data_IF_585676985136
#
_entry.id   IF_585676985136
#
_cell.length_a   1.000
_cell.length_b   1.000
_cell.length_c   1.000
_cell.angle_alpha   90.00
_cell.angle_beta   90.00
_cell.angle_gamma   90.00
#
_symmetry.space_group_name_H-M   'P 1'
#
loop_
_entity.id
_entity.type
_entity.pdbx_description
1 polymer ?
#
# COMPACT_ATOMS: atom_id res chain seq x y z
N UNK A 1 -21.25 -34.68 14.11
CA UNK A 1 -20.72 -33.24 14.76
C UNK A 1 -19.48 -32.49 13.89
N UNK A 2 -19.96 -31.99 13.25
CA UNK A 2 -18.91 -30.94 12.29
C UNK A 2 -18.90 -29.92 12.85
N UNK A 3 -17.31 -30.36 13.22
CA UNK A 3 -16.43 -29.04 13.52
C UNK A 3 -16.67 -28.02 12.84
N UNK A 4 -17.22 -27.05 13.39
CA UNK A 4 -17.39 -25.32 12.72
C UNK A 4 -15.96 -24.94 12.34
N UNK A 5 -15.12 -25.41 11.56
CA UNK A 5 -13.71 -24.65 11.69
C UNK A 5 -14.14 -23.55 11.26
N UNK A 6 -13.45 -22.55 12.70
CA UNK A 6 -13.41 -21.52 13.08
C UNK A 6 -12.08 -21.20 11.60
N UNK A 7 -12.75 -20.23 10.94
CA UNK A 7 -12.26 -19.56 9.98
C UNK A 7 -11.25 -18.68 10.62
N UNK A 8 -9.86 -19.57 10.47
CA UNK A 8 -8.73 -18.68 11.25
C UNK A 8 -8.28 -17.47 10.91
N UNK A 9 -8.76 -16.26 10.81
CA UNK A 9 -9.15 -14.55 10.82
C UNK A 9 -7.37 -14.50 10.09
N UNK A 10 -7.28 -15.32 9.12
CA UNK A 10 -5.84 -14.63 8.96
C UNK A 10 -5.16 -13.16 8.74
N UNK A 11 -4.40 -12.58 9.89
CA UNK A 11 -3.49 -11.51 10.36
C UNK A 11 -2.50 -11.39 10.10
N UNK A 12 -2.51 -10.19 8.97
CA UNK A 12 -1.29 -9.80 8.56
C UNK A 12 -0.93 -8.89 9.89
N UNK A 13 0.92 -9.16 9.95
CA UNK A 13 1.43 -8.76 11.32
C UNK A 13 2.58 -8.01 10.54
N UNK A 14 2.44 -6.64 10.90
CA UNK A 14 2.99 -5.63 9.73
C UNK A 14 4.63 -5.04 11.32
N UNK A 15 5.68 -5.53 10.81
CA UNK A 15 6.79 -4.50 11.54
C UNK A 15 7.31 -3.42 10.69
N UNK A 16 7.73 -2.08 11.25
CA UNK A 16 8.32 -0.90 10.86
C UNK A 16 9.68 -0.47 11.52
N UNK A 17 10.21 0.31 10.72
CA UNK A 17 11.30 1.24 11.66
C UNK A 17 10.59 2.53 11.71
N UNK A 18 9.23 2.97 10.95
CA UNK A 18 8.66 4.29 9.87
C UNK A 18 8.74 5.17 11.46
N UNK A 19 9.76 6.46 11.34
CA UNK A 19 9.52 7.71 11.99
C UNK A 19 7.96 8.27 11.87
N UNK A 20 6.79 8.06 11.98
CA UNK A 20 6.20 9.07 11.25
C UNK A 20 6.32 11.19 11.43
N UNK A 21 7.32 11.50 12.37
CA UNK A 21 7.71 12.97 12.22
C UNK A 21 8.40 12.91 11.18
N UNK A 22 8.98 12.24 10.19
CA UNK A 22 9.79 12.12 8.89
C UNK A 22 8.73 12.15 7.70
N UNK A 23 7.42 11.92 7.85
CA UNK A 23 6.39 12.28 6.86
C UNK A 23 5.34 12.99 7.09
N UNK A 24 5.06 13.99 5.70
CA UNK A 24 4.07 14.53 5.82
C UNK A 24 2.55 14.16 6.28
N UNK A 25 2.67 13.10 4.94
CA UNK A 25 1.31 12.18 5.33
C UNK A 25 2.01 10.47 5.16
N UNK A 26 1.38 10.02 6.09
CA UNK A 26 1.72 8.39 6.40
C UNK A 26 0.09 7.74 6.58
N UNK A 27 0.08 6.78 5.72
CA UNK A 27 -0.87 5.91 5.57
C UNK A 27 -1.08 4.43 5.47
N UNK A 28 -1.97 3.89 5.90
CA UNK A 28 -2.25 2.26 5.07
C UNK A 28 -3.85 2.37 4.56
N UNK A 29 -3.91 1.71 3.00
CA UNK A 29 -5.51 1.65 3.04
C UNK A 29 -5.60 0.35 2.63
N UNK A 30 -6.59 -0.30 3.06
CA UNK A 30 -6.89 -1.67 3.06
C UNK A 30 -7.75 -1.45 1.71
N UNK A 31 -7.17 -1.82 0.41
CA UNK A 31 -7.72 -1.91 -0.96
C UNK A 31 -8.36 -2.96 -1.35
N UNK A 32 -9.76 -2.86 -2.25
CA UNK A 32 -10.73 -3.08 -3.30
C UNK A 32 -10.88 -3.02 -4.41
N UNK A 33 -10.17 -2.15 -4.88
CA UNK A 33 -10.11 -1.98 -6.34
C UNK A 33 -9.66 -0.69 -6.94
N UNK A 34 -9.62 -0.37 -7.77
CA UNK A 34 -9.01 0.48 -8.63
C UNK A 34 -10.19 1.34 -9.29
N UNK A 35 -10.13 3.16 -9.34
CA UNK A 35 -10.55 4.56 -10.37
C UNK A 35 -9.53 4.89 -11.24
N UNK A 36 -9.75 4.13 -12.25
CA UNK A 36 -8.64 4.83 -12.93
C UNK A 36 -9.02 6.15 -13.61
N UNK A 37 -9.89 6.93 -13.23
CA UNK A 37 -10.34 8.44 -13.74
C UNK A 37 -9.75 9.17 -12.71
N UNK A 38 -8.99 8.81 -11.61
CA UNK A 38 -8.35 9.73 -10.63
C UNK A 38 -6.55 8.84 -10.44
N UNK A 39 -5.92 10.19 -10.02
CA UNK A 39 -4.19 9.67 -9.68
C UNK A 39 -4.22 9.86 -7.93
N UNK A 40 -3.25 8.98 -7.59
CA UNK A 40 -2.70 9.13 -6.46
C UNK A 40 -3.77 8.68 -5.38
N UNK A 41 -4.20 9.45 -4.40
CA UNK A 41 -4.75 8.07 -3.11
C UNK A 41 -6.40 8.01 -3.63
N UNK A 42 -6.82 8.94 -4.55
CA UNK A 42 -8.25 8.65 -5.14
C UNK A 42 -8.57 7.46 -6.35
N UNK A 43 -7.10 6.88 -6.80
CA UNK A 43 -7.10 5.61 -7.38
C UNK A 43 -7.09 4.55 -6.87
N UNK A 44 -6.68 4.51 -5.70
CA UNK A 44 -7.04 3.30 -4.91
C UNK A 44 -8.34 3.27 -4.31
N UNK A 45 -9.61 2.11 -4.25
CA UNK A 45 -10.55 2.18 -3.41
C UNK A 45 -9.89 1.41 -2.32
N UNK A 46 -10.60 1.75 -1.30
CA UNK A 46 -10.74 1.14 -0.03
C UNK A 46 -10.84 2.25 1.60
N UNK A 47 -10.39 1.41 2.69
CA UNK A 47 -10.78 1.80 3.23
C UNK A 47 -9.37 2.51 4.82
N UNK A 48 -8.91 4.05 5.08
CA UNK A 48 -8.10 3.48 5.18
C UNK A 48 -7.75 2.76 6.57
N UNK A 49 -6.73 2.59 6.92
CA UNK A 49 -6.08 2.17 8.50
C UNK A 49 -6.26 3.15 9.15
N UNK A 50 -6.59 2.92 10.64
CA UNK A 50 -6.70 4.16 11.51
C UNK A 50 -5.17 3.84 12.69
N UNK A 51 -5.07 2.91 12.61
CA UNK A 51 -3.14 1.95 13.25
C UNK A 51 -2.22 2.63 12.44
N UNK A 52 -1.76 1.82 11.33
CA UNK A 52 -1.07 2.69 10.25
C UNK A 52 -0.77 3.90 9.80
N UNK A 53 -1.07 5.17 10.70
CA UNK A 53 -0.89 6.06 10.54
C UNK A 53 -0.24 7.24 11.30
N UNK A 54 0.70 8.24 10.61
CA UNK A 54 1.56 9.46 11.80
C UNK A 54 0.89 9.98 12.88
N UNK A 55 -0.97 10.44 12.09
CA UNK A 55 -1.41 10.50 12.97
C UNK A 55 -1.71 9.66 14.79
N UNK A 56 -1.67 8.76 14.37
CA UNK A 56 -2.05 8.15 15.71
C UNK A 56 -0.48 8.43 16.82
N UNK A 57 -1.55 8.21 18.07
CA UNK A 57 -0.37 7.95 19.31
C UNK A 57 0.53 6.67 19.49
N UNK A 58 -0.03 5.89 18.58
CA UNK A 58 0.68 4.41 19.46
C UNK A 58 1.35 4.35 18.09
N UNK A 59 1.99 4.90 16.92
CA UNK A 59 2.70 4.78 15.47
C UNK A 59 3.85 4.70 16.23
N UNK A 60 4.62 4.10 16.71
CA UNK A 60 6.29 4.24 16.77
C UNK A 60 6.99 2.64 15.97
N UNK A 61 8.46 3.46 15.83
CA UNK A 61 9.45 2.61 15.08
C UNK A 61 9.91 1.50 15.73
N UNK A 62 10.09 0.24 14.94
CA UNK A 62 10.36 -1.07 15.94
C UNK A 62 9.06 -1.35 16.46
N UNK A 63 7.72 -1.24 15.94
CA UNK A 63 6.14 -1.59 16.20
C UNK A 63 6.29 -2.87 15.32
N UNK A 64 4.93 -4.12 16.07
CA UNK A 64 4.26 -4.42 14.98
C UNK A 64 2.73 -4.37 15.24
N UNK A 65 1.97 -4.00 13.92
CA UNK A 65 1.22 -4.12 13.74
C UNK A 65 -0.32 -4.97 13.22
N UNK A 66 -0.82 -5.56 14.10
CA UNK A 66 -1.81 -6.13 13.42
C UNK A 66 -2.71 -5.38 12.51
N UNK A 67 -2.91 -5.84 11.07
CA UNK A 67 -3.92 -4.69 10.03
C UNK A 67 -4.93 -5.80 10.09
N UNK A 68 -5.80 -5.41 10.94
CA UNK A 68 -6.96 -6.65 11.23
C UNK A 68 -8.41 -5.72 11.16
N UNK A 69 -8.19 -4.57 10.60
CA UNK A 69 -9.38 -3.59 11.60
C UNK A 69 -10.42 -3.86 10.54
N UNK A 70 -10.48 -4.60 8.94
CA UNK A 70 -11.61 -4.73 8.49
C UNK A 70 -11.46 -6.33 8.56
N UNK A 71 -12.76 -6.72 7.58
CA UNK A 71 -13.01 -8.10 7.87
C UNK A 71 -12.10 -8.25 6.15
N UNK A 72 -11.36 -9.79 6.40
CA UNK A 72 -10.74 -10.32 5.46
C UNK A 72 -11.17 -10.95 3.77
N UNK A 73 -12.50 -10.78 4.10
CA UNK A 73 -13.17 -10.98 2.42
C UNK A 73 -13.79 -9.37 1.57
N UNK A 74 -12.98 -8.36 2.49
CA UNK A 74 -13.71 -6.75 2.13
C UNK A 74 -12.65 -6.49 1.31
N UNK A 75 -10.94 -6.51 1.39
CA UNK A 75 -9.92 -5.91 0.65
C UNK A 75 -9.13 -7.08 0.13
N UNK A 76 -8.18 -6.87 -0.68
CA UNK A 76 -7.28 -7.83 -1.26
C UNK A 76 -5.71 -7.48 -0.97
N UNK A 77 -5.68 -6.17 -1.41
CA UNK A 77 -4.78 -5.74 -0.68
C UNK A 77 -4.27 -4.47 0.55
N UNK A 78 -3.30 -4.09 0.75
CA UNK A 78 -3.02 -3.07 1.66
C UNK A 78 -1.87 -2.62 1.04
N UNK A 79 -2.45 -1.21 0.88
CA UNK A 79 -1.68 -0.33 0.16
C UNK A 79 -1.03 1.03 1.13
N UNK A 80 0.26 0.87 1.39
CA UNK A 80 1.63 1.69 1.90
C UNK A 80 1.74 3.22 1.69
N UNK A 81 1.55 4.49 1.64
CA UNK A 81 1.85 5.25 1.01
C UNK A 81 2.60 6.45 2.69
N UNK A 82 4.03 6.94 2.37
CA UNK A 82 5.01 7.42 2.73
C UNK A 82 4.92 9.01 2.17
N UNK A 83 4.51 10.11 2.03
CA UNK A 83 5.07 11.10 1.77
C UNK A 83 6.18 12.00 2.62
N UNK A 84 7.46 12.26 1.97
CA UNK A 84 8.39 12.61 2.47
C UNK A 84 8.43 13.77 3.19
N UNK A 85 8.17 14.34 4.34
CA UNK A 85 8.38 15.62 4.90
C UNK A 85 9.89 16.16 4.46
N UNK A 86 10.88 16.04 4.39
CA UNK A 86 11.83 16.57 3.63
C UNK A 86 11.98 16.75 2.69
N UNK A 87 12.14 17.63 1.78
CA UNK A 87 12.25 18.39 0.66
C UNK A 87 10.43 18.64 0.05
N UNK A 88 9.57 18.66 0.92
CA UNK A 88 8.13 18.94 0.50
C UNK A 88 7.77 19.55 0.23
N UNK A 89 8.41 21.00 0.81
CA UNK A 89 7.90 22.74 0.71
C UNK A 89 8.69 22.98 -0.44
N UNK A 90 9.77 22.32 -1.13
CA UNK A 90 10.58 22.18 -2.35
C UNK A 90 10.00 22.04 -3.39
N UNK A 91 9.01 20.76 -3.45
CA UNK A 91 8.94 19.73 -4.30
C UNK A 91 9.90 18.61 -4.52
N UNK A 92 10.83 18.49 -3.66
CA UNK A 92 11.98 17.79 -4.25
C UNK A 92 11.92 16.14 -3.65
N UNK A 93 10.80 16.09 -2.91
CA UNK A 93 10.37 14.84 -1.71
C UNK A 93 9.53 13.74 -2.53
N UNK A 94 9.69 13.95 -4.22
CA UNK A 94 8.85 12.56 -4.90
C UNK A 94 9.42 11.62 -4.83
N UNK A 95 10.78 11.47 -4.80
CA UNK A 95 11.57 10.05 -4.86
C UNK A 95 11.52 9.61 -3.82
N UNK A 96 11.74 10.43 -2.37
CA UNK A 96 11.75 9.86 -1.28
C UNK A 96 10.37 9.27 -0.51
N UNK A 97 9.55 9.42 -1.13
CA UNK A 97 8.02 8.93 -0.85
C UNK A 97 7.90 7.26 -0.85
N UNK A 98 7.65 7.07 -0.01
CA UNK A 98 7.26 5.11 0.61
C UNK A 98 6.35 4.89 -0.94
N UNK A 99 6.24 4.02 -1.12
CA UNK A 99 5.01 3.42 -1.72
C UNK A 99 5.46 1.76 -2.45
N UNK A 100 4.19 1.20 -1.41
CA UNK A 100 4.45 -0.10 -1.24
C UNK A 100 2.82 -1.38 -1.04
N UNK A 101 2.75 -2.11 -1.54
CA UNK A 101 1.33 -2.65 -1.41
C UNK A 101 1.97 -4.05 -0.81
N UNK A 102 1.18 -4.45 0.28
CA UNK A 102 1.10 -5.87 0.59
C UNK A 102 0.11 -7.03 0.47
N UNK A 103 0.57 -7.77 -0.38
CA UNK A 103 -0.51 -9.08 -0.56
C UNK A 103 -0.72 -9.89 0.99
N UNK A 104 -2.14 -10.33 1.33
CA UNK A 104 -2.14 -11.10 2.61
C UNK A 104 -1.75 -12.74 1.23
N UNK A 105 -1.31 -13.33 2.44
CA UNK A 105 -0.90 -14.99 2.03
C UNK A 105 -0.01 -15.89 3.01
N UNK A 106 -1.09 -16.45 3.24
CA UNK A 106 -0.80 -17.27 4.91
C UNK A 106 -0.04 -18.00 5.21
N UNK A 107 0.64 -17.69 5.95
CA UNK A 107 2.18 -18.24 6.62
C UNK A 107 3.13 -18.08 5.98
N UNK A 108 3.63 -16.98 4.78
CA UNK A 108 4.38 -16.16 4.37
C UNK A 108 4.79 -15.43 5.14
N UNK A 109 5.88 -15.07 4.83
CA UNK A 109 6.84 -13.98 5.52
C UNK A 109 7.77 -13.12 4.63
N UNK A 110 7.69 -11.96 4.52
CA UNK A 110 8.74 -11.48 3.40
C UNK A 110 9.16 -9.70 3.85
N UNK A 111 10.47 -9.04 3.25
CA UNK A 111 11.10 -8.02 3.73
C UNK A 111 10.85 -6.92 2.74
N UNK A 112 10.66 -5.54 3.25
CA UNK A 112 10.75 -4.93 2.08
C UNK A 112 11.97 -3.49 2.78
N UNK A 113 12.82 -2.84 1.84
CA UNK A 113 13.94 -1.82 2.06
C UNK A 113 13.89 -0.92 1.05
N UNK A 114 13.82 0.42 1.43
CA UNK A 114 13.30 1.66 0.50
C UNK A 114 14.35 2.80 1.43
N UNK A 115 15.66 2.95 0.92
CA UNK A 115 16.52 3.95 1.43
C UNK A 115 16.92 3.50 3.50
N UNK A 116 16.39 4.03 4.02
CA UNK A 116 16.52 3.58 5.77
C UNK A 116 15.46 3.12 5.81
N UNK A 117 14.65 2.84 5.28
CA UNK A 117 13.10 2.38 5.93
C UNK A 117 13.07 0.71 5.70
N UNK A 118 12.45 0.25 6.68
CA UNK A 118 12.40 -1.27 6.85
C UNK A 118 10.87 -2.11 7.14
N UNK A 119 10.42 -2.59 6.74
CA UNK A 119 9.58 -3.65 6.95
C UNK A 119 8.96 -4.68 7.17
N UNK A 120 9.13 -5.84 7.50
CA UNK A 120 8.90 -7.12 7.37
C UNK A 120 7.34 -7.38 7.86
N UNK A 121 6.66 -8.14 6.87
CA UNK A 121 5.14 -8.76 7.13
C UNK A 121 5.58 -9.92 7.24
N UNK A 122 4.51 -10.57 8.28
CA UNK A 122 3.65 -11.73 8.25
C UNK A 122 2.70 -12.55 8.06
N UNK A 123 2.22 -13.57 7.15
CA UNK A 123 0.77 -13.55 6.84
C UNK A 123 1.08 -12.98 5.11
N UNK A 124 2.07 -12.04 5.00
CA UNK A 124 1.84 -11.49 3.61
C UNK A 124 3.02 -11.10 3.41
N UNK A 125 2.93 -10.83 1.48
CA UNK A 125 4.58 -10.43 0.57
C UNK A 125 3.80 -9.20 -0.05
N UNK A 126 4.85 -9.17 0.20
CA UNK A 126 5.09 -7.37 -0.37
C UNK A 126 5.37 -7.03 -2.09
N UNK A 127 4.32 -6.48 -2.70
CA UNK A 127 4.02 -6.19 -4.18
C UNK A 127 4.84 -4.36 -4.88
N UNK A 128 5.65 -4.89 -5.54
CA UNK A 128 5.94 -3.87 -5.93
C UNK A 128 5.58 -2.59 -6.60
N UNK A 129 5.35 -1.11 -6.43
CA UNK A 129 4.87 -0.36 -7.85
C UNK A 129 5.53 -0.51 -9.45
N UNK A 130 5.22 -0.60 -10.03
CA UNK A 130 5.56 -0.67 -11.53
C UNK A 130 6.12 0.54 -12.28
N UNK A 131 7.27 0.56 -12.86
CA UNK A 131 7.39 1.23 -13.70
C UNK A 131 6.74 1.72 -14.17
N UNK A 132 7.47 3.38 -14.96
CA UNK A 132 6.48 3.76 -15.97
C UNK A 132 6.48 2.99 -17.63
N UNK A 133 7.87 2.18 -17.86
CA UNK A 133 7.48 1.81 -18.84
C UNK A 133 6.96 0.27 -18.80
N UNK A 134 6.66 0.10 -17.70
CA UNK A 134 5.80 -1.26 -17.22
C UNK A 134 4.38 -0.98 -17.52
N UNK A 135 4.20 0.44 -17.55
CA UNK A 135 2.56 0.56 -17.57
C UNK A 135 2.13 0.38 -18.84
N UNK A 136 0.43 -0.27 -18.45
CA UNK A 136 -0.52 0.03 -19.83
C UNK A 136 -0.27 1.10 -21.08
N UNK A 137 -0.39 0.49 -22.01
CA UNK A 137 0.07 1.77 -23.37
C UNK A 137 -1.06 2.44 -23.48
N UNK A 138 -2.72 2.27 -23.10
CA UNK A 138 -3.94 3.48 -22.71
C UNK A 138 -3.73 3.52 -21.79
N UNK A 139 -2.78 3.87 -20.76
CA UNK A 139 -2.59 5.00 -19.70
C UNK A 139 -0.86 6.28 -20.12
N UNK A 140 -0.59 5.79 -20.96
CA UNK A 140 0.65 6.50 -21.18
C UNK A 140 0.46 8.34 -21.79
N UNK A 141 -1.09 7.66 -22.31
CA UNK A 141 -1.40 9.09 -22.66
C UNK A 141 -2.16 9.58 -22.13
N UNK A 142 -2.39 9.63 -20.57
CA UNK A 142 -2.63 10.74 -19.66
C UNK A 142 -2.08 11.64 -19.39
N UNK A 143 -2.37 12.87 -18.51
CA UNK A 143 -1.39 13.80 -17.70
C UNK A 143 -0.53 12.96 -17.39
N UNK A 144 0.97 13.49 -16.99
CA UNK A 144 1.79 13.57 -16.21
C UNK A 144 2.14 13.23 -15.25
N UNK A 145 0.96 13.17 -14.29
CA UNK A 145 0.84 12.97 -12.91
C UNK A 145 -0.27 12.00 -12.94
N UNK A 146 -0.57 11.22 -13.97
CA UNK A 146 -0.87 10.04 -13.76
C UNK A 146 -0.12 9.35 -14.24
N UNK A 147 0.61 9.17 -14.85
CA UNK A 147 2.02 8.40 -15.58
C UNK A 147 3.22 8.25 -14.42
N UNK A 148 3.20 9.10 -13.97
CA UNK A 148 4.48 9.27 -13.13
C UNK A 148 3.96 8.70 -11.64
N UNK A 149 2.46 8.94 -11.43
CA UNK A 149 2.01 8.66 -10.12
C UNK A 149 1.78 7.12 -9.40
N UNK A 150 2.85 7.05 -8.51
CA UNK A 150 2.93 5.20 -7.69
C UNK A 150 1.62 5.25 -7.38
N UNK A 151 0.65 5.51 -6.85
CA UNK A 151 -0.38 4.80 -6.48
C UNK A 151 -0.86 4.31 -7.62
N UNK A 152 -1.32 5.47 -8.58
CA UNK A 152 -1.72 5.23 -9.79
C UNK A 152 -0.94 3.72 -10.43
N UNK A 153 -0.22 3.64 -11.07
CA UNK A 153 0.24 2.92 -11.42
C UNK A 153 0.30 1.32 -10.69
N UNK A 154 0.50 1.40 -9.82
CA UNK A 154 0.18 0.39 -8.48
C UNK A 154 -1.20 -0.11 -8.73
N UNK A 155 -2.20 0.58 -8.92
CA UNK A 155 -4.07 0.40 -8.54
C UNK A 155 -4.12 -0.17 -10.15
N UNK A 156 -3.55 0.21 -11.55
CA UNK A 156 -4.28 -0.29 -12.85
C UNK A 156 -3.68 -1.41 -12.55
N UNK A 157 -2.34 -2.05 -12.36
CA UNK A 157 -1.36 -2.64 -12.55
C UNK A 157 -2.26 -3.65 -12.13
N UNK A 158 -2.01 -3.38 -10.65
CA UNK A 158 -2.76 -4.68 -9.65
C UNK A 158 -4.08 -4.82 -10.01
N UNK A 159 -4.80 -4.26 -10.24
CA UNK A 159 -6.63 -4.44 -10.51
C UNK A 159 -6.76 -4.54 -12.56
N UNK A 160 -5.77 -4.72 -12.99
CA UNK A 160 -6.19 -4.77 -14.57
C UNK A 160 -6.96 -6.07 -14.64
N UNK A 161 -6.86 -7.06 -14.14
CA UNK A 161 -8.32 -8.00 -14.41
C UNK A 161 -9.47 -7.17 -14.48
N UNK A 162 -9.65 -6.51 -13.23
CA UNK A 162 -10.94 -6.23 -13.01
C UNK A 162 -11.42 -4.92 -13.95
N UNK A 163 -10.47 -4.33 -14.36
CA UNK A 163 -10.43 -3.29 -15.75
C UNK A 163 -10.33 -3.42 -16.90
N UNK A 164 -10.13 -4.99 -17.25
CA UNK A 164 -9.66 -5.08 -18.59
C UNK A 164 -8.40 -5.69 -19.31
N UNK A 165 -7.62 -5.15 -18.36
CA UNK A 165 -6.27 -4.68 -18.71
C UNK A 165 -5.13 -6.04 -18.91
N UNK A 166 -5.84 -6.93 -19.72
CA UNK A 166 -5.15 -8.12 -19.38
C UNK A 166 -4.21 -8.59 -20.71
N UNK A 167 -3.50 -7.26 -21.07
CA UNK A 167 -2.31 -7.31 -21.77
C UNK A 167 -1.33 -6.98 -21.31
#
# INVERSE_FOLDING_TARGET
MTLLREADTMVVLLTHNFDGARFRWLYAKYASGCNPTHHCTNAIRGRYSRRFTRLSSEFRPGQTIALDEFPTDTWDAIYICGVSADGYSRHTNYPHNVHVAILPRSGATDTWLFENWTMSVENGVFERVISEGELNSKYKSLPREFVTCRMFRWAVWHYRHQLGDDE
#
